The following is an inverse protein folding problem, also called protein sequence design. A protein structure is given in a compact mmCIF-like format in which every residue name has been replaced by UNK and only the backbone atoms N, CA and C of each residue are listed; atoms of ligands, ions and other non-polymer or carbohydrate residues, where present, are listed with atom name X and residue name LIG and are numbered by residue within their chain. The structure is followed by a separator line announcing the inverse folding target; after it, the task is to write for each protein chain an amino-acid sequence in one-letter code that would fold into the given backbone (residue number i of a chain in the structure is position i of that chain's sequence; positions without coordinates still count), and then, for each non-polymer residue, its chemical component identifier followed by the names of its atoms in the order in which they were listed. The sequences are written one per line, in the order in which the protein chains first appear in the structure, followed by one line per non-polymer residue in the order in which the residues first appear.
data_IF_667706531424
#
_entry.id   IF_667706531424
#
_cell.length_a   1.000
_cell.length_b   1.000
_cell.length_c   1.000
_cell.angle_alpha   90.00
_cell.angle_beta   90.00
_cell.angle_gamma   90.00
#
_symmetry.space_group_name_H-M   'P 1'
#
loop_
_entity.id
_entity.type
_entity.pdbx_description
1 polymer ?
#
# COMPACT_ATOMS: atom_id res chain seq x y z
N UNK A 1 36.13 0.50 -41.98
CA UNK A 1 35.79 1.49 -41.25
C UNK A 1 34.47 0.66 -40.46
N UNK A 2 34.22 -0.29 -40.12
CA UNK A 2 33.30 -0.95 -39.33
C UNK A 2 33.07 -0.43 -38.29
N UNK A 3 31.27 -0.25 -38.42
CA UNK A 3 30.73 0.37 -37.13
C UNK A 3 30.24 -0.98 -36.05
N UNK A 4 30.74 -0.66 -35.27
CA UNK A 4 30.24 -1.35 -33.79
C UNK A 4 28.75 -1.67 -33.47
N UNK A 5 27.88 -2.75 -33.83
CA UNK A 5 27.03 -3.59 -33.91
C UNK A 5 26.26 -3.03 -31.80
N UNK A 6 25.00 -2.50 -31.97
CA UNK A 6 24.43 -2.16 -30.47
C UNK A 6 24.78 -3.42 -29.45
N UNK A 7 25.51 -3.07 -28.45
CA UNK A 7 25.25 -4.15 -27.10
C UNK A 7 23.90 -4.16 -27.03
N UNK A 8 23.55 -4.76 -26.70
CA UNK A 8 22.07 -6.09 -25.75
C UNK A 8 22.06 -5.31 -24.73
N UNK A 9 21.59 -4.33 -24.38
CA UNK A 9 21.01 -4.28 -22.61
C UNK A 9 20.24 -5.39 -22.11
N UNK A 10 20.50 -6.06 -21.42
CA UNK A 10 20.17 -7.63 -20.59
C UNK A 10 19.31 -6.35 -19.62
N UNK A 11 18.16 -6.84 -19.75
CA UNK A 11 16.80 -6.98 -18.37
C UNK A 11 17.59 -7.03 -17.21
N UNK A 12 17.37 -6.25 -16.49
CA UNK A 12 17.61 -5.81 -14.95
C UNK A 12 17.48 -7.09 -14.26
N UNK A 13 18.28 -8.12 -13.91
CA UNK A 13 18.45 -9.37 -12.62
C UNK A 13 17.54 -10.42 -12.36
N UNK A 14 17.27 -11.29 -13.50
CA UNK A 14 16.69 -12.74 -13.34
C UNK A 14 18.38 -13.30 -12.26
N UNK A 15 18.46 -13.33 -10.97
CA UNK A 15 19.03 -14.14 -10.13
C UNK A 15 19.48 -15.31 -10.98
N UNK A 16 20.45 -15.98 -11.14
CA UNK A 16 20.53 -17.00 -12.16
C UNK A 16 20.35 -18.43 -11.05
N UNK A 17 19.83 -19.21 -11.08
CA UNK A 17 18.88 -20.50 -10.78
C UNK A 17 19.65 -20.87 -9.45
N UNK A 18 19.29 -20.41 -7.97
CA UNK A 18 20.21 -20.68 -6.72
C UNK A 18 20.53 -19.14 -6.38
N UNK A 19 19.31 -18.06 -6.00
CA UNK A 19 19.81 -17.01 -5.57
C UNK A 19 19.87 -17.54 -3.97
N UNK A 20 21.06 -17.07 -3.21
CA UNK A 20 21.51 -16.21 -1.51
C UNK A 20 20.12 -17.02 -0.51
N UNK A 21 20.65 -17.97 0.24
CA UNK A 21 19.52 -18.46 1.38
C UNK A 21 19.57 -18.00 2.56
N UNK A 22 18.64 -17.13 3.22
CA UNK A 22 18.43 -16.21 4.24
C UNK A 22 18.08 -17.38 5.30
N UNK A 23 18.26 -17.12 6.54
CA UNK A 23 17.86 -17.40 7.37
C UNK A 23 18.17 -19.39 7.21
N UNK A 24 18.37 -19.80 6.31
CA UNK A 24 18.44 -21.34 6.17
C UNK A 24 17.57 -21.57 5.85
N UNK A 25 16.73 -20.50 5.22
CA UNK A 25 15.08 -21.36 5.04
C UNK A 25 14.38 -20.35 3.54
N UNK A 26 15.00 -18.99 3.27
CA UNK A 26 14.09 -17.94 2.28
C UNK A 26 15.03 -17.86 1.39
N UNK A 27 15.01 -18.43 -0.08
CA UNK A 27 15.52 -18.61 -0.89
C UNK A 27 15.46 -16.86 -1.92
N UNK A 28 15.85 -16.49 -2.26
CA UNK A 28 15.56 -15.16 -2.70
C UNK A 28 16.37 -15.44 -4.40
N UNK A 29 14.81 -14.52 -4.93
CA UNK A 29 14.32 -14.58 -5.98
C UNK A 29 14.02 -13.69 -6.96
N UNK A 30 13.18 -12.96 -7.47
CA UNK A 30 13.00 -11.77 -8.07
C UNK A 30 12.89 -10.34 -7.04
N UNK A 31 13.49 -9.37 -7.08
CA UNK A 31 13.72 -8.46 -6.71
C UNK A 31 12.16 -7.40 -6.97
N UNK A 32 12.17 -7.26 -6.12
CA UNK A 32 10.43 -6.81 -5.94
C UNK A 32 10.39 -5.59 -6.24
N UNK A 33 11.87 -4.79 -5.40
CA UNK A 33 11.86 -3.14 -5.55
C UNK A 33 13.11 -2.90 -5.09
N UNK A 34 13.57 -1.18 -5.22
CA UNK A 34 14.79 -1.25 -4.84
C UNK A 34 14.41 0.30 -3.81
N UNK A 35 14.78 0.71 -2.88
CA UNK A 35 15.08 1.62 -2.24
C UNK A 35 16.22 2.21 -1.78
N UNK A 36 15.68 3.57 -0.95
CA UNK A 36 17.53 4.08 -0.78
C UNK A 36 17.57 3.29 0.87
N UNK A 37 17.20 2.42 1.87
CA UNK A 37 18.02 1.85 2.38
C UNK A 37 17.48 0.54 2.48
N UNK A 38 17.18 -0.43 1.64
CA UNK A 38 16.58 -1.86 1.43
C UNK A 38 16.48 -2.07 0.08
N UNK A 39 16.60 -3.12 -0.45
CA UNK A 39 15.80 -3.82 -1.24
C UNK A 39 15.03 -4.71 -1.03
N UNK A 40 13.95 -4.98 -1.74
CA UNK A 40 12.86 -6.15 -0.93
C UNK A 40 13.33 -7.19 -2.54
N UNK A 41 12.79 -8.54 -1.85
CA UNK A 41 13.37 -9.98 -2.88
C UNK A 41 11.75 -10.36 -2.60
N UNK A 42 11.21 -10.93 -3.45
CA UNK A 42 10.18 -12.30 -3.60
C UNK A 42 11.36 -13.33 -3.21
N UNK A 43 10.46 -14.40 -2.10
CA UNK A 43 11.69 -15.27 -1.79
C UNK A 43 10.88 -16.36 -1.60
N UNK A 44 11.11 -18.00 -1.95
CA UNK A 44 10.84 -18.99 -1.75
C UNK A 44 11.04 -19.37 -0.33
N UNK A 45 9.97 -19.95 0.11
CA UNK A 45 10.00 -20.88 1.61
C UNK A 45 10.27 -22.19 1.42
N UNK A 46 11.41 -23.00 1.59
CA UNK A 46 12.09 -24.37 1.45
C UNK A 46 11.38 -25.14 2.28
N UNK A 47 10.87 -24.43 3.19
CA UNK A 47 10.21 -25.27 4.32
C UNK A 47 8.64 -25.59 3.78
N UNK A 48 7.87 -25.65 2.43
CA UNK A 48 7.12 -25.78 1.35
C UNK A 48 5.84 -24.74 2.20
N UNK A 49 6.16 -23.79 2.48
CA UNK A 49 5.41 -22.49 2.82
C UNK A 49 5.18 -21.56 1.52
N UNK A 50 4.38 -20.10 1.91
CA UNK A 50 4.17 -19.63 0.97
C UNK A 50 5.31 -18.50 0.48
N UNK A 51 5.27 -18.29 -0.65
CA UNK A 51 6.55 -17.13 -0.94
C UNK A 51 6.62 -16.04 0.49
N UNK A 52 7.40 -15.27 0.25
CA UNK A 52 7.25 -14.67 1.08
C UNK A 52 8.16 -13.05 0.43
N UNK A 53 8.11 -11.83 1.26
CA UNK A 53 8.94 -10.54 1.08
C UNK A 53 9.83 -10.54 1.87
N UNK A 54 11.10 -10.37 1.15
CA UNK A 54 12.29 -10.33 2.26
C UNK A 54 13.15 -8.74 1.82
N UNK A 55 13.05 -8.31 2.96
CA UNK A 55 13.65 -7.00 2.81
C UNK A 55 15.09 -6.77 3.36
N UNK A 56 15.73 -6.47 2.61
CA UNK A 56 17.26 -6.56 2.83
C UNK A 56 18.03 -5.08 3.22
N UNK A 57 18.86 -4.80 3.93
CA UNK A 57 18.94 -3.17 4.19
C UNK A 57 20.39 -3.32 3.04
N UNK A 58 20.11 -2.30 2.72
CA UNK A 58 21.59 -1.37 1.59
C UNK A 58 23.05 -1.93 1.67
N UNK A 59 23.35 -1.83 3.21
CA UNK A 59 24.28 -2.62 3.83
C UNK A 59 24.23 -2.68 5.57
N UNK A 60 25.41 -2.95 6.05
CA UNK A 60 26.03 -3.31 7.25
C UNK A 60 25.93 -2.85 8.37
N UNK A 61 25.17 -1.79 8.04
CA UNK A 61 25.94 -0.24 9.29
C UNK A 61 24.97 -0.48 9.92
N UNK A 62 25.36 -0.19 11.54
CA UNK A 62 24.72 -0.24 12.26
C UNK A 62 23.13 0.58 12.54
N UNK A 63 23.58 1.66 11.99
CA UNK A 63 22.15 2.57 11.33
C UNK A 63 21.07 1.83 10.26
N UNK A 64 21.67 1.45 9.20
CA UNK A 64 20.69 0.17 8.73
C UNK A 64 20.09 -1.08 9.67
N UNK A 65 21.11 -1.49 10.58
CA UNK A 65 20.61 -2.50 11.64
C UNK A 65 19.46 -2.40 12.08
N UNK A 66 19.50 -1.07 12.79
CA UNK A 66 18.61 -0.04 14.05
C UNK A 66 17.30 -0.12 13.06
N UNK A 67 17.52 0.22 11.97
CA UNK A 67 16.02 0.60 10.99
C UNK A 67 15.35 -0.39 11.09
N UNK A 68 16.06 -1.53 10.48
CA UNK A 68 15.82 -2.83 9.84
C UNK A 68 14.95 -3.71 11.49
N UNK A 69 15.75 -3.22 12.68
CA UNK A 69 15.15 -3.70 13.85
C UNK A 69 13.57 -3.43 14.11
N UNK A 70 13.64 -1.60 13.74
CA UNK A 70 13.04 -1.23 14.35
C UNK A 70 11.23 -1.61 14.07
N UNK A 71 11.54 -1.90 12.40
CA UNK A 71 10.57 -1.81 11.31
C UNK A 71 9.94 -3.14 12.20
N UNK A 72 10.83 -4.20 12.23
CA UNK A 72 10.65 -5.72 12.59
C UNK A 72 9.64 -5.93 13.96
N UNK A 73 9.86 -4.70 14.98
CA UNK A 73 9.57 -4.62 16.23
C UNK A 73 8.37 -3.81 16.14
N UNK A 74 7.75 -2.72 15.40
CA UNK A 74 6.40 -2.39 14.81
C UNK A 74 5.76 -3.37 14.29
N UNK A 75 6.02 -4.16 13.34
CA UNK A 75 5.40 -5.19 12.89
C UNK A 75 5.26 -6.73 13.43
N UNK A 76 6.16 -6.39 14.35
CA UNK A 76 5.77 -7.63 15.09
C UNK A 76 4.61 -7.75 16.67
N UNK A 77 4.55 -6.18 16.74
CA UNK A 77 3.37 -5.44 17.45
C UNK A 77 1.99 -5.99 16.49
N UNK A 78 2.04 -5.61 15.77
CA UNK A 78 0.60 -4.71 14.94
C UNK A 78 0.19 -6.38 14.62
N UNK A 79 -1.31 -6.64 14.69
CA UNK A 79 -1.72 -7.40 14.20
C UNK A 79 -3.58 -7.10 13.42
N UNK A 80 -3.13 -7.04 11.92
CA UNK A 80 -4.43 -6.51 11.25
C UNK A 80 -4.75 -7.23 10.01
N UNK A 81 -5.93 -7.36 9.56
CA UNK A 81 -6.08 -8.16 8.25
C UNK A 81 -5.61 -7.30 6.82
N UNK A 82 -5.74 -5.84 7.21
CA UNK A 82 -4.72 -5.10 6.33
C UNK A 82 -3.82 -4.76 6.33
N UNK A 83 -2.48 -5.04 7.33
CA UNK A 83 -1.17 -4.57 7.65
C UNK A 83 -0.53 -6.06 7.45
N UNK A 84 0.79 -6.07 6.51
CA UNK A 84 1.27 -6.99 6.13
C UNK A 84 2.16 -8.20 7.39
N UNK A 85 1.94 -9.15 7.40
CA UNK A 85 2.35 -9.80 8.70
C UNK A 85 3.88 -10.06 9.05
N UNK A 86 4.76 -9.59 9.72
CA UNK A 86 5.98 -9.92 10.60
C UNK A 86 6.03 -11.60 10.23
N UNK A 87 7.16 -11.99 10.07
CA UNK A 87 7.77 -13.47 9.97
C UNK A 87 8.73 -13.54 10.47
N UNK A 88 9.62 -12.66 10.39
CA UNK A 88 11.09 -12.98 10.99
C UNK A 88 12.40 -11.96 10.87
N UNK A 89 13.26 -12.21 11.58
CA UNK A 89 14.38 -10.68 11.24
C UNK A 89 15.91 -11.50 11.52
N UNK A 90 16.64 -11.62 10.85
CA UNK A 90 17.93 -11.70 11.00
C UNK A 90 18.89 -11.09 9.91
N UNK A 91 20.64 -11.63 9.74
CA UNK A 91 21.39 -10.75 8.82
C UNK A 91 21.69 -12.08 8.28
N UNK A 92 21.76 -12.07 7.02
CA UNK A 92 22.35 -12.58 5.74
C UNK A 92 23.67 -13.65 6.21
N UNK A 93 23.52 -14.63 6.25
CA UNK A 93 24.99 -14.99 6.27
C UNK A 93 26.19 -14.95 5.05
N UNK A 94 27.35 -15.40 5.49
CA UNK A 94 28.76 -15.45 4.95
C UNK A 94 28.29 -16.21 3.74
N UNK A 95 29.08 -15.66 2.14
CA UNK A 95 29.43 -16.51 1.25
C UNK A 95 28.84 -15.92 -0.26
N UNK A 96 28.05 -14.68 0.12
CA UNK A 96 27.36 -13.88 -0.91
C UNK A 96 27.11 -12.33 -0.47
N UNK A 97 26.92 -11.59 -1.69
CA UNK A 97 27.64 -10.73 -1.92
C UNK A 97 26.24 -9.38 -0.87
N UNK A 98 25.17 -10.24 -0.34
CA UNK A 98 24.45 -9.44 0.93
C UNK A 98 25.24 -10.15 2.13
N UNK A 99 26.64 -10.52 2.54
CA UNK A 99 26.81 -11.13 3.64
C UNK A 99 26.77 -9.89 4.88
N UNK A 100 26.49 -9.88 5.87
CA UNK A 100 26.48 -8.91 6.93
C UNK A 100 24.83 -8.31 7.28
N UNK A 101 24.38 -8.25 6.01
CA UNK A 101 23.04 -6.92 5.73
C UNK A 101 21.97 -7.76 6.64
N UNK A 102 21.39 -6.62 7.85
CA UNK A 102 20.04 -7.28 8.62
C UNK A 102 19.04 -7.45 7.36
N UNK A 103 17.96 -8.57 7.07
CA UNK A 103 17.08 -8.39 6.52
C UNK A 103 15.81 -8.82 7.63
N UNK A 104 14.51 -8.08 6.80
CA UNK A 104 13.33 -8.13 7.66
C UNK A 104 12.65 -9.14 6.41
N UNK A 105 11.91 -10.38 7.18
CA UNK A 105 10.65 -11.31 6.31
C UNK A 105 9.22 -11.00 6.34
N UNK A 106 8.22 -10.70 5.62
CA UNK A 106 7.32 -10.43 6.15
C UNK A 106 6.14 -11.21 4.92
N UNK A 107 4.98 -11.37 5.12
CA UNK A 107 4.13 -11.71 4.18
C UNK A 107 4.00 -11.21 2.86
N UNK A 108 3.96 -11.92 1.76
CA UNK A 108 4.20 -11.51 0.60
C UNK A 108 2.85 -10.81 0.06
N UNK A 109 2.54 -9.41 -0.41
CA UNK A 109 1.54 -9.05 -0.74
C UNK A 109 1.63 -9.51 -2.05
N UNK A 110 0.42 -9.77 -2.64
CA UNK A 110 0.69 -10.72 -4.16
C UNK A 110 -0.39 -9.93 -5.58
N UNK A 111 -0.74 -9.06 -4.82
CA UNK A 111 -1.19 -7.99 -5.97
C UNK A 111 -0.30 -6.91 -6.31
N UNK A 112 -0.66 -5.59 -7.19
CA UNK A 112 0.08 -4.77 -7.66
C UNK A 112 -0.49 -3.79 -6.42
N UNK A 113 0.69 -2.84 -6.37
CA UNK A 113 0.61 -1.55 -5.44
C UNK A 113 -0.88 -0.55 -6.21
N UNK A 114 -1.36 -0.02 -5.08
CA UNK A 114 -2.59 1.03 -5.67
C UNK A 114 -2.02 1.98 -6.78
N UNK A 115 -0.39 2.65 -6.81
CA UNK A 115 0.18 3.14 -7.87
C UNK A 115 0.26 2.40 -9.25
N UNK A 116 0.31 1.22 -9.49
CA UNK A 116 0.22 0.35 -10.41
C UNK A 116 -1.46 0.25 -10.90
N UNK A 117 -1.94 0.13 -10.08
CA UNK A 117 -3.52 -0.23 -10.27
C UNK A 117 -3.74 1.33 -11.07
N UNK A 118 -3.89 2.46 -10.24
CA UNK A 118 -3.96 4.00 -11.23
C UNK A 118 -3.40 4.05 -11.91
N UNK A 119 -2.28 3.33 -12.73
CA UNK A 119 -2.02 3.21 -13.93
C UNK A 119 -2.44 2.92 -15.16
N UNK A 120 -2.86 0.98 -14.84
CA UNK A 120 -3.94 0.02 -15.34
C UNK A 120 -5.27 0.98 -15.91
N UNK A 121 -5.80 1.55 -15.40
CA UNK A 121 -7.31 2.02 -15.52
C UNK A 121 -7.97 2.81 -14.20
N UNK A 122 -9.35 3.11 -14.05
CA UNK A 122 -10.12 3.82 -13.50
C UNK A 122 -10.73 2.66 -12.50
N UNK A 123 -11.06 2.86 -11.01
CA UNK A 123 -11.58 1.66 -10.61
C UNK A 123 -12.70 2.21 -10.17
N UNK A 124 -13.90 1.36 -9.96
CA UNK A 124 -15.36 1.92 -9.55
C UNK A 124 -15.52 2.22 -8.36
N UNK A 125 -15.95 3.90 -8.00
CA UNK A 125 -15.84 4.25 -6.63
C UNK A 125 -16.11 3.32 -5.44
N UNK A 126 -17.03 2.43 -5.85
CA UNK A 126 -17.39 1.41 -4.58
C UNK A 126 -16.10 0.60 -4.11
N UNK A 127 -15.90 0.08 -5.45
CA UNK A 127 -14.63 -0.70 -4.77
C UNK A 127 -13.14 0.25 -4.25
N UNK A 128 -12.93 1.17 -4.65
CA UNK A 128 -12.48 2.24 -3.69
C UNK A 128 -12.65 2.55 -2.59
N UNK A 129 -14.15 2.86 -2.31
CA UNK A 129 -14.64 2.79 -1.02
C UNK A 129 -14.33 1.84 0.18
N UNK A 130 -14.41 0.23 -0.37
CA UNK A 130 -14.02 -0.94 0.38
C UNK A 130 -12.88 -1.03 0.66
N UNK A 131 -11.76 0.03 -0.13
CA UNK A 131 -10.21 0.02 0.15
C UNK A 131 -9.80 1.04 0.90
N UNK A 132 -10.41 1.80 0.98
CA UNK A 132 -10.40 3.40 2.10
C UNK A 132 -10.98 2.65 2.96
N UNK A 133 -11.97 1.72 3.11
CA UNK A 133 -12.68 1.27 4.72
C UNK A 133 -11.67 0.21 5.09
N UNK A 134 -11.05 -0.50 4.62
CA UNK A 134 -9.98 -1.68 4.95
C UNK A 134 -8.47 -0.95 5.38
N UNK A 135 -8.03 0.36 4.93
CA UNK A 135 -6.97 0.74 4.86
C UNK A 135 -7.07 1.51 6.17
N UNK A 136 -8.19 2.58 6.29
CA UNK A 136 -8.63 3.40 7.53
C UNK A 136 -9.26 2.56 8.67
N UNK A 137 -9.32 1.61 8.55
CA UNK A 137 -8.93 0.14 9.73
C UNK A 137 -7.71 -0.16 10.09
N UNK A 138 -6.68 -0.61 8.96
CA UNK A 138 -5.50 -0.38 9.89
C UNK A 138 -4.77 0.81 10.06
N UNK A 139 -5.05 1.80 9.98
CA UNK A 139 -4.41 2.81 10.34
C UNK A 139 -5.21 3.28 11.83
N UNK A 140 -6.75 3.14 12.10
CA UNK A 140 -6.81 3.14 13.24
C UNK A 140 -6.12 2.22 14.05
N UNK A 141 -6.10 1.05 14.15
CA UNK A 141 -5.39 -0.20 14.87
C UNK A 141 -3.65 0.68 15.16
N UNK A 142 -2.92 1.06 13.87
CA UNK A 142 -1.63 1.78 14.25
C UNK A 142 -1.81 2.75 15.04
N UNK A 143 -2.88 3.34 14.89
CA UNK A 143 -2.90 4.89 15.76
C UNK A 143 -3.39 4.51 17.14
N UNK A 144 -4.16 3.50 17.35
CA UNK A 144 -4.40 2.77 18.86
C UNK A 144 -3.24 2.67 19.52
N UNK A 145 -2.16 1.89 18.89
CA UNK A 145 -0.88 1.60 19.36
C UNK A 145 0.04 2.87 19.53
N UNK A 146 0.20 4.00 19.44
CA UNK A 146 0.42 5.39 19.34
C UNK A 146 1.31 5.38 18.34
N UNK A 147 1.30 5.19 17.17
CA UNK A 147 1.95 4.90 16.49
C UNK A 147 1.12 6.03 14.76
N UNK A 148 2.61 6.35 14.05
CA UNK A 148 2.07 7.50 12.75
C UNK A 148 2.93 6.17 11.93
N UNK A 149 2.40 6.21 10.77
CA UNK A 149 3.06 5.47 9.46
C UNK A 149 4.06 6.42 9.01
N UNK A 150 3.53 7.83 8.30
CA UNK A 150 4.11 8.96 7.98
C UNK A 150 4.90 8.63 6.34
N UNK A 151 4.88 7.64 5.85
CA UNK A 151 4.59 7.94 4.46
C UNK A 151 3.70 6.85 3.59
N UNK A 152 2.42 7.16 3.58
CA UNK A 152 1.44 6.59 2.96
C UNK A 152 1.42 7.73 1.87
N UNK A 153 1.15 6.19 0.92
CA UNK A 153 1.15 6.46 -0.77
C UNK A 153 0.71 5.96 -1.10
N UNK A 154 0.34 6.02 -2.63
CA UNK A 154 0.04 4.76 -3.60
C UNK A 154 0.90 3.27 -3.60
N UNK A 155 2.70 3.77 -3.60
CA UNK A 155 3.18 2.67 -3.92
C UNK A 155 3.49 1.42 -2.70
N UNK A 156 3.11 1.94 -1.49
CA UNK A 156 3.06 1.72 -0.17
C UNK A 156 1.81 0.67 0.47
N UNK A 157 0.27 0.68 -0.80
CA UNK A 157 -0.43 0.36 -0.29
C UNK A 157 -0.82 -0.93 -1.34
N UNK A 158 -1.11 -2.18 -1.02
CA UNK A 158 -0.85 -3.46 -2.10
C UNK A 158 -2.30 -4.23 -2.25
N UNK A 159 -2.42 -4.29 -3.27
CA UNK A 159 -3.85 -5.56 -3.17
C UNK A 159 -3.41 -6.41 -3.31
N UNK A 160 -4.31 -7.04 -2.22
CA UNK A 160 -4.19 -8.38 -1.70
C UNK A 160 -4.54 -9.98 -2.38
N UNK A 161 -5.49 -9.27 -3.52
CA UNK A 161 -6.44 -10.46 -4.12
C UNK A 161 -7.10 -10.74 -2.74
N UNK A 162 -7.31 -10.66 -1.76
CA UNK A 162 -8.40 -11.57 -0.77
C UNK A 162 -10.15 -10.74 -0.74
N UNK A 163 -10.69 -11.38 -0.85
CA UNK A 163 -11.99 -11.11 -0.76
C UNK A 163 -11.78 -10.03 0.46
N UNK A 164 -11.72 -10.64 1.95
CA UNK A 164 -11.67 -10.01 3.46
C UNK A 164 -11.06 -9.17 3.57
N UNK A 165 -10.24 -8.91 3.08
CA UNK A 165 -9.23 -8.08 2.65
C UNK A 165 -8.19 -7.67 1.85
N UNK A 166 -8.94 -6.48 0.61
CA UNK A 166 -8.61 -6.30 -0.23
C UNK A 166 -6.72 -5.82 -0.32
N UNK A 167 -7.04 -5.15 0.57
CA UNK A 167 -5.68 -4.64 0.53
C UNK A 167 -4.69 -4.22 1.69
N UNK A 168 -3.25 -3.97 1.79
CA UNK A 168 -2.43 -4.29 2.59
C UNK A 168 -1.69 -3.17 2.57
N UNK A 169 -1.78 -2.13 4.30
CA UNK A 169 -0.24 -1.35 4.06
C UNK A 169 1.09 -2.27 4.31
N UNK A 170 1.57 -1.66 3.24
CA UNK A 170 3.35 -2.43 3.72
C UNK A 170 4.26 -1.43 3.96
N UNK A 171 5.82 -1.69 4.30
CA UNK A 171 6.71 -0.87 4.48
C UNK A 171 6.72 0.58 5.09
N UNK A 172 6.57 -0.29 6.68
CA UNK A 172 6.80 0.35 7.96
C UNK A 172 8.08 0.98 8.62
N UNK A 173 9.39 1.29 7.47
CA UNK A 173 10.60 1.61 7.76
C UNK A 173 10.78 3.27 8.49
N UNK A 174 9.35 4.03 8.57
CA UNK A 174 9.51 5.03 8.95
C UNK A 174 8.61 5.49 9.82
N UNK A 175 7.94 4.46 10.69
CA UNK A 175 7.31 4.81 11.78
C UNK A 175 7.42 5.53 13.12
N UNK A 176 6.69 6.26 13.39
CA UNK A 176 7.58 6.96 14.81
C UNK A 176 6.16 7.15 15.99
N UNK A 177 6.30 7.00 16.99
CA UNK A 177 5.52 7.85 17.96
C UNK A 177 4.98 8.85 17.82
N UNK A 178 3.35 9.03 18.30
CA UNK A 178 3.04 10.40 18.46
C UNK A 178 3.40 11.21 19.00
N UNK A 179 4.00 12.20 18.76
CA UNK A 179 4.17 13.37 19.56
C UNK A 179 5.46 13.90 19.37
N UNK A 180 6.27 13.01 19.04
CA UNK A 180 7.95 12.91 18.87
C UNK A 180 7.74 13.69 17.65
N UNK A 181 9.40 14.22 17.63
CA UNK A 181 9.95 15.41 16.47
C UNK A 181 9.97 14.98 15.39
N UNK A 182 9.76 15.55 14.21
CA UNK A 182 10.18 15.37 12.74
C UNK A 182 10.63 14.95 12.56
N UNK A 183 11.69 13.99 12.25
CA UNK A 183 12.82 13.54 11.87
C UNK A 183 13.00 13.81 10.17
N UNK A 184 14.12 14.52 9.64
CA UNK A 184 14.74 15.08 8.43
C UNK A 184 15.27 13.59 7.83
N UNK A 185 14.40 13.85 6.65
CA UNK A 185 14.75 12.40 5.77
C UNK A 185 13.89 11.72 5.06
N UNK A 186 12.97 12.08 4.33
CA UNK A 186 11.68 12.01 3.92
C UNK A 186 12.17 11.38 1.69
N UNK A 187 11.69 10.17 1.36
CA UNK A 187 11.76 10.05 0.38
C UNK A 187 10.74 11.05 -0.70
N UNK A 188 11.77 11.56 -1.46
CA UNK A 188 11.13 12.31 -2.79
C UNK A 188 10.06 11.56 -3.08
N UNK A 189 9.63 10.43 -3.76
CA UNK A 189 8.36 9.81 -3.53
C UNK A 189 7.42 10.57 -2.82
N UNK A 190 7.53 10.26 -1.83
CA UNK A 190 6.47 10.84 -0.07
C UNK A 190 5.94 11.83 -0.25
N UNK A 191 7.09 12.94 -0.70
CA UNK A 191 6.74 14.26 -0.69
C UNK A 191 5.67 14.83 -1.34
N UNK A 192 4.99 14.17 -2.36
CA UNK A 192 3.89 14.57 -3.33
C UNK A 192 2.39 14.11 -2.21
N UNK A 193 2.59 13.35 -1.16
CA UNK A 193 1.63 12.96 -0.40
C UNK A 193 1.46 13.69 1.25
N UNK A 194 2.78 14.19 1.46
CA UNK A 194 2.80 15.08 2.96
C UNK A 194 1.45 15.53 3.35
N UNK A 195 1.88 15.72 4.65
CA UNK A 195 0.25 16.88 5.33
C UNK A 195 1.26 18.25 5.24
N UNK A 196 0.52 19.45 5.68
CA UNK A 196 1.06 20.66 5.34
C UNK A 196 1.59 20.55 6.63
N UNK A 197 1.65 20.19 8.16
CA UNK A 197 2.03 20.33 9.25
C UNK A 197 3.26 19.34 9.06
N UNK A 198 2.79 18.62 8.32
CA UNK A 198 4.35 17.38 8.39
C UNK A 198 5.47 17.81 7.35
N UNK A 199 5.23 18.86 5.93
CA UNK A 199 6.04 20.01 5.69
C UNK A 199 6.25 21.12 6.52
N UNK A 200 5.51 21.46 7.69
CA UNK A 200 6.60 22.72 8.33
C UNK A 200 7.35 21.94 9.17
N UNK A 201 7.39 20.54 9.61
CA UNK A 201 8.50 20.21 10.74
C UNK A 201 7.50 20.05 12.45
N UNK A 202 6.26 19.96 11.94
CA UNK A 202 5.36 19.84 13.51
C UNK A 202 5.21 18.18 13.80
N UNK A 203 5.15 18.33 15.40
CA UNK A 203 5.48 16.79 15.73
C UNK A 203 4.63 16.13 15.04
N UNK A 204 4.66 14.65 15.31
CA UNK A 204 4.32 13.98 14.53
C UNK A 204 2.67 13.71 14.63
N UNK A 205 2.04 13.38 13.89
CA UNK A 205 0.54 12.95 14.04
C UNK A 205 -0.03 12.21 13.43
N UNK A 206 -1.68 11.45 14.23
CA UNK A 206 -2.77 10.32 13.40
C UNK A 206 -2.71 11.23 12.17
N UNK A 207 -3.01 12.48 12.40
CA UNK A 207 -3.88 13.36 11.03
C UNK A 207 -2.68 13.65 9.85
N UNK A 208 -1.37 13.13 9.74
CA UNK A 208 -0.85 13.38 8.25
C UNK A 208 -0.92 11.98 7.98
N UNK A 209 -1.89 10.91 8.10
CA UNK A 209 -1.69 9.50 7.46
C UNK A 209 -3.18 9.80 6.66
N UNK A 210 -4.21 9.93 7.76
CA UNK A 210 -5.31 10.85 7.60
C UNK A 210 -5.48 11.70 5.81
N UNK A 211 -4.50 12.61 5.56
CA UNK A 211 -4.44 13.34 4.70
C UNK A 211 -3.82 13.20 3.53
N UNK A 212 -2.72 12.57 4.02
CA UNK A 212 -2.21 11.14 3.15
C UNK A 212 -2.89 10.50 1.76
N UNK A 213 -3.80 9.71 2.93
CA UNK A 213 -4.62 8.47 2.39
C UNK A 213 -5.69 9.34 2.09
N UNK A 214 -6.37 10.61 2.35
CA UNK A 214 -7.21 11.38 1.28
C UNK A 214 -6.63 11.93 0.07
N UNK A 215 -5.37 12.37 0.12
CA UNK A 215 -4.73 12.35 -1.16
C UNK A 215 -4.29 11.62 -2.57
N UNK A 216 -4.18 9.93 -1.71
CA UNK A 216 -3.91 9.03 -2.68
C UNK A 216 -5.72 8.80 -3.07
N UNK A 217 -6.86 8.75 -2.10
CA UNK A 217 -8.11 8.25 -2.58
C UNK A 217 -8.49 9.40 -3.89
N UNK A 218 -8.35 10.62 -3.85
CA UNK A 218 -8.45 11.58 -4.73
C UNK A 218 -7.70 11.68 -5.76
N UNK A 219 -6.50 11.05 -6.06
CA UNK A 219 -5.75 10.88 -7.44
C UNK A 219 -6.25 9.22 -7.80
N UNK A 220 -6.56 7.85 -6.73
CA UNK A 220 -7.31 6.95 -7.70
C UNK A 220 -8.80 6.87 -7.99
N UNK A 221 -9.35 8.23 -7.89
CA UNK A 221 -11.35 8.74 -7.82
C UNK A 221 -10.72 9.51 -9.44
N UNK A 222 -9.62 10.75 -9.09
CA UNK A 222 -9.38 11.52 -10.45
C UNK A 222 -8.39 10.93 -11.81
N UNK A 223 -7.68 9.60 -11.18
CA UNK A 223 -6.69 9.77 -11.66
C UNK A 223 -5.16 10.51 -12.12
N UNK A 224 -5.34 11.89 -11.14
CA UNK A 224 -4.51 12.57 -11.09
C UNK A 224 -4.01 13.36 -9.83
N UNK A 225 -2.57 13.18 -9.78
CA UNK A 225 -2.18 14.06 -8.52
C UNK A 225 -2.98 15.14 -8.36
N UNK A 226 -3.58 15.51 -6.56
CA UNK A 226 -4.04 16.39 -6.30
C UNK A 226 -2.93 17.80 -6.17
N UNK A 227 -2.06 17.76 -6.37
CA UNK A 227 -0.76 18.72 -6.25
C UNK A 227 0.07 18.36 -7.72
N UNK A 228 -0.48 18.57 -8.74
CA UNK A 228 0.63 18.22 -9.76
C UNK A 228 2.16 18.92 -9.79
N UNK A 229 3.15 18.80 -10.66
CA UNK A 229 4.40 19.29 -10.71
C UNK A 229 5.43 18.72 -9.99
N UNK A 230 6.72 19.57 -9.49
CA UNK A 230 7.61 18.84 -9.14
C UNK A 230 7.60 18.76 -7.96
N UNK A 231 8.25 17.81 -6.68
CA UNK A 231 8.11 17.64 -5.12
C UNK A 231 7.99 18.81 -4.95
N UNK A 232 8.99 19.71 -5.41
CA UNK A 232 9.19 21.17 -4.28
C UNK A 232 7.79 21.73 -4.40
N UNK A 233 7.32 22.36 -5.83
CA UNK A 233 6.19 22.47 -6.18
C UNK A 233 4.26 22.34 -5.48
N UNK A 234 5.28 20.56 -5.13
CA UNK A 234 3.28 20.35 -4.49
C UNK A 234 3.92 20.54 -3.05
N UNK A 235 5.01 20.10 -3.11
CA UNK A 235 5.02 20.50 -1.04
C UNK A 235 4.32 21.90 -0.91
N UNK A 236 4.77 23.42 -1.62
CA UNK A 236 4.75 24.58 -1.22
C UNK A 236 3.25 24.86 -1.32
N UNK A 237 2.42 24.18 -2.37
CA UNK A 237 1.03 24.54 -3.26
C UNK A 237 0.02 23.88 -1.74
N UNK A 238 0.67 22.65 -1.14
CA UNK A 238 0.08 22.15 -0.32
C UNK A 238 -0.51 22.88 1.19
N UNK A 239 0.78 24.09 1.71
CA UNK A 239 0.59 24.52 2.44
C UNK A 239 -0.45 25.79 2.02
N UNK A 240 -0.23 26.33 1.03
CA UNK A 240 -1.11 27.16 1.15
C UNK A 240 -2.09 27.30 0.31
N UNK A 241 -2.81 26.20 0.51
CA UNK A 241 -4.29 26.07 -0.17
C UNK A 241 -4.60 24.45 0.12
N UNK A 242 -6.05 23.98 0.08
CA UNK A 242 -6.19 22.47 0.09
C UNK A 242 -6.56 22.41 -1.20
N UNK A 243 -6.35 20.58 -1.58
CA UNK A 243 -6.43 20.28 -2.46
C UNK A 243 -7.82 20.53 -3.40
N UNK A 244 -8.14 20.59 -4.82
CA UNK A 244 -9.34 20.87 -5.67
C UNK A 244 -10.03 19.18 -5.52
N UNK A 245 -10.76 19.33 -5.14
CA UNK A 245 -12.18 18.01 -5.12
C UNK A 245 -12.88 17.99 -5.97
N UNK A 246 -13.25 17.78 -7.04
CA UNK A 246 -14.54 17.90 -8.22
C UNK A 246 -15.66 17.20 -7.59
N UNK A 247 -16.42 18.28 -7.40
CA UNK A 247 -18.05 17.80 -6.94
C UNK A 247 -18.74 16.46 -8.23
N UNK A 248 -18.11 16.47 -9.38
CA UNK A 248 -18.43 14.96 -9.98
C UNK A 248 -18.25 13.62 -9.32
N UNK A 249 -17.21 13.65 -8.11
CA UNK A 249 -17.26 12.16 -7.77
C UNK A 249 -18.00 11.64 -7.46
N UNK A 250 -19.01 11.54 -7.15
CA UNK A 250 -20.58 11.22 -7.03
C UNK A 250 -20.89 11.75 -5.78
N UNK A 251 -21.84 10.86 -4.95
CA UNK A 251 -22.36 11.58 -3.80
C UNK A 251 -21.21 11.20 -2.45
N UNK A 252 -21.70 11.81 -1.46
CA UNK A 252 -21.03 11.67 -0.67
C UNK A 252 -18.88 12.01 -0.71
N UNK A 253 -18.64 11.70 -1.87
CA UNK A 253 -17.50 11.65 -1.61
C UNK A 253 -16.79 12.97 -2.10
N UNK A 254 -17.07 14.08 -1.95
CA UNK A 254 -16.44 15.05 -2.03
C UNK A 254 -16.33 15.76 -0.44
N UNK A 255 -17.52 15.73 0.06
CA UNK A 255 -17.33 15.77 1.42
C UNK A 255 -16.41 15.07 2.19
N UNK A 256 -16.71 13.38 2.15
CA UNK A 256 -15.69 12.78 2.38
C UNK A 256 -14.16 13.46 2.55
N UNK A 257 -13.43 13.04 1.15
CA UNK A 257 -12.73 13.95 0.78
C UNK A 257 -12.12 15.04 1.00
N UNK A 258 -12.65 16.57 1.38
CA UNK A 258 -12.58 17.60 1.58
C UNK A 258 -12.53 17.28 3.38
N UNK A 259 -12.98 16.33 4.07
CA UNK A 259 -12.89 16.29 5.43
C UNK A 259 -11.88 15.52 5.39
N UNK A 260 -11.42 14.51 4.90
CA UNK A 260 -9.51 14.24 5.14
C UNK A 260 -8.28 15.39 4.80
N UNK A 261 -8.78 16.48 4.30
CA UNK A 261 -7.18 17.08 3.55
C UNK A 261 -7.62 18.75 4.29
N UNK A 262 -8.60 19.11 4.90
CA UNK A 262 -8.69 19.86 5.81
C UNK A 262 -7.43 20.61 6.22
N UNK A 263 -7.13 21.93 5.72
CA UNK A 263 -5.88 22.41 6.05
C UNK A 263 -5.67 22.05 7.55
N UNK A 264 -6.61 22.64 8.14
CA UNK A 264 -6.45 22.66 9.98
C UNK A 264 -6.58 20.95 10.80
N UNK A 265 -5.52 20.83 10.76
CA UNK A 265 -5.43 19.04 11.31
C UNK A 265 -6.52 18.67 11.86
N UNK A 266 -7.00 19.59 13.01
CA UNK A 266 -7.86 19.14 14.37
C UNK A 266 -8.55 18.87 13.62
N UNK A 267 -9.17 19.50 12.33
CA UNK A 267 -11.11 19.22 11.50
C UNK A 267 -10.83 18.06 10.68
N UNK A 268 -9.92 17.05 10.92
CA UNK A 268 -9.61 16.54 10.21
C UNK A 268 -10.23 15.20 11.10
N UNK A 269 -11.16 13.96 10.16
CA UNK A 269 -12.03 12.48 10.97
C UNK A 269 -10.46 12.14 11.72
N UNK A 270 -10.31 11.41 12.70
CA UNK A 270 -9.57 10.32 12.98
C UNK A 270 -10.21 9.37 12.12
N UNK A 271 -9.21 7.94 12.25
CA UNK A 271 -8.63 7.03 11.24
C UNK A 271 -9.68 6.34 11.64
N UNK A 272 -10.52 5.67 12.86
CA UNK A 272 -11.51 5.19 12.88
C UNK A 272 -12.99 5.80 12.59
N UNK A 273 -12.82 7.05 12.42
CA UNK A 273 -14.20 7.77 12.18
C UNK A 273 -14.52 7.81 10.68
N UNK A 274 -13.03 8.04 9.86
CA UNK A 274 -12.71 8.25 8.44
C UNK A 274 -13.11 6.05 7.59
N UNK A 275 -12.70 5.52 8.97
CA UNK A 275 -13.38 4.12 8.20
C UNK A 275 -15.03 4.21 8.33
N UNK A 276 -15.66 4.39 9.07
CA UNK A 276 -16.84 4.77 8.94
C UNK A 276 -17.97 5.32 8.22
N UNK A 277 -16.82 6.37 7.86
CA UNK A 277 -17.68 7.30 6.44
C UNK A 277 -16.87 6.43 5.21
N UNK A 278 -16.47 5.63 5.15
CA UNK A 278 -15.72 5.38 3.90
C UNK A 278 -16.70 4.27 3.74
N UNK A 279 -17.35 3.13 5.07
CA UNK A 279 -18.31 2.49 5.15
C UNK A 279 -19.45 2.99 4.23
N UNK A 280 -20.28 4.44 4.59
CA UNK A 280 -20.96 4.70 3.80
C UNK A 280 -21.36 5.23 3.04
N UNK A 281 -19.63 5.21 1.89
CA UNK A 281 -19.94 5.04 0.50
C UNK A 281 -20.18 3.50 -0.38
N UNK A 282 -19.93 2.72 0.66
CA UNK A 282 -20.52 1.31 0.10
C UNK A 282 -21.49 1.19 -0.27
N UNK A 283 -21.78 0.51 -1.66
CA UNK A 283 -23.19 -0.05 -2.00
C UNK A 283 -24.45 -0.55 -0.97
N UNK A 284 -25.10 -0.58 -0.59
CA UNK A 284 -25.87 -1.18 0.40
C UNK A 284 -25.63 -2.45 0.20
N UNK A 285 -25.30 -3.46 0.44
CA UNK A 285 -25.74 -4.74 -0.12
C UNK A 285 -27.41 -5.22 -0.22
N UNK A 286 -27.59 -5.52 -1.29
CA UNK A 286 -29.01 -5.70 -1.77
C UNK A 286 -29.14 -7.11 -1.05
N UNK A 287 -30.39 -7.48 0.01
CA UNK A 287 -30.39 -8.89 0.51
C UNK A 287 -30.85 -9.41 -0.84
N UNK A 288 -30.14 -10.36 -1.78
CA UNK A 288 -30.98 -11.20 -2.51
C UNK A 288 -31.96 -12.08 -2.32
N UNK A 289 -32.53 -11.93 -1.19
CA UNK A 289 -34.03 -12.72 -0.43
C UNK A 289 -34.82 -12.63 -0.79
N UNK A 290 -35.18 -10.97 -1.84
CA UNK A 290 -36.03 -10.54 -1.71
C UNK A 290 -36.61 -10.37 -3.62
N UNK A 291 -35.52 -11.28 -4.35
CA UNK A 291 -36.23 -11.43 -5.40
C UNK A 291 -37.17 -12.23 -5.37
N UNK A 292 -38.54 -12.26 -6.40
CA UNK A 292 -39.25 -13.49 -6.37
C UNK A 292 -38.84 -13.93 -7.41
N UNK A 293 -39.09 -15.26 -6.97
CA UNK A 293 -38.40 -16.51 -7.72
C UNK A 293 -39.42 -16.41 -9.19
N UNK A 294 -39.05 -16.21 -10.02
CA UNK A 294 -39.89 -16.26 -11.47
C UNK A 294 -39.68 -17.35 -12.18
N UNK A 295 -40.81 -18.19 -12.03
CA UNK A 295 -41.41 -19.42 -12.19
C UNK A 295 -41.25 -19.53 -13.68
N UNK A 296 -40.42 -20.47 -14.08
CA UNK A 296 -40.10 -20.75 -15.35
C UNK A 296 -41.10 -21.04 -15.80
N UNK A 297 -41.78 -20.75 -16.66
CA UNK A 297 -42.90 -21.30 -17.31
C UNK A 297 -42.54 -22.91 -18.01
N UNK A 298 -42.68 -23.97 -17.74
CA UNK A 298 -42.40 -24.80 -18.30
C UNK A 298 -43.52 -25.20 -19.70
N UNK A 299 -42.71 -25.02 -20.48
CA UNK A 299 -43.35 -25.25 -22.19
C UNK A 299 -43.33 -26.56 -22.18
N UNK A 300 -44.63 -27.33 -22.71
CA UNK A 300 -44.93 -28.93 -22.64
C UNK A 300 -44.29 -29.29 -23.70
N UNK A 301 -43.71 -30.38 -23.83
CA UNK A 301 -42.82 -31.05 -25.02
C UNK A 301 -43.59 -31.30 -26.15
N UNK A 302 -43.15 -30.53 -26.94
CA UNK A 302 -43.95 -31.27 -28.57
C UNK A 302 -43.61 -32.92 -29.04
N UNK A 303 -44.56 -33.34 -29.22
CA UNK A 303 -44.50 -34.88 -29.60
C UNK A 303 -43.93 -34.77 -31.17
N UNK A 304 -43.20 -35.11 -31.39
CA UNK A 304 -42.30 -35.43 -32.71
C UNK A 304 -43.36 -36.50 -33.72
N UNK A 305 -44.53 -36.87 -33.90
CA UNK A 305 -45.14 -37.91 -34.90
C UNK A 305 -43.77 -38.13 -36.05
N UNK A 306 -43.21 -39.61 -35.81
CA UNK A 306 -42.58 -40.23 -36.98
C UNK A 306 -44.03 -40.87 -38.10
N UNK A 307 -43.41 -40.24 -39.32
CA UNK A 307 -44.15 -40.50 -40.60
C UNK A 307 -43.06 -41.83 -41.65
N UNK A 308 -43.70 -42.79 -41.76
CA UNK A 308 -42.80 -43.70 -42.37
C UNK A 308 -42.57 -43.48 -43.41
#
# INVERSE_FOLDING_TARGET
MSIPSPAHRQPPGALALGGPVVAGRYQLKDLLGRGTLAQVFRAADLDGGPDVAVKVAVDDSAKHFERISNEAAVLAALRHPSIVRFIGLGVVPGGTALAGRPFLVEELALGPSLSEAARTGRHHPDVIAGWARGLFEALAHLHGEGLVHRDIKPANLMLSGLRRSPVRIVDFGIVAAAGSPAEPGVSSGTVHYMSPEQASGGPVRPSWDVYAMGLVLLELLTGSKAFPGTAIESLVARTLRSPHVPDSLGPGWPAFLRSLTAMDSAERPTAAEAAGMAARLMPVPVDEATTPCRRMAVFPARRIRQLA
#
